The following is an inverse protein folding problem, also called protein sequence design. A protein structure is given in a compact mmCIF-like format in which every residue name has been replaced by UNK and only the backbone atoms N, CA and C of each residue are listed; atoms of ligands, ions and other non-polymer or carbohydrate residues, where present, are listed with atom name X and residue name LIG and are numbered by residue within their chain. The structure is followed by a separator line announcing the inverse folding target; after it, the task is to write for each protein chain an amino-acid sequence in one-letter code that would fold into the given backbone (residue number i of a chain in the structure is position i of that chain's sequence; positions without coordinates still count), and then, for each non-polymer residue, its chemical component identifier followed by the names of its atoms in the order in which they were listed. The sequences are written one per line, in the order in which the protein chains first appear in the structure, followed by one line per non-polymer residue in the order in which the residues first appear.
data_IF_970905865943
#
_entry.id   IF_970905865943
#
_cell.length_a   1.000
_cell.length_b   1.000
_cell.length_c   1.000
_cell.angle_alpha   90.00
_cell.angle_beta   90.00
_cell.angle_gamma   90.00
#
_symmetry.space_group_name_H-M   'P 1'
#
loop_
_entity.id
_entity.type
_entity.pdbx_description
1 polymer ?
#
# COMPACT_ATOMS: atom_id res chain seq x y z
N UNK A 1 -4.06 -24.70 -15.37
CA UNK A 1 -4.97 -23.13 -15.19
C UNK A 1 -4.59 -22.10 -14.21
N UNK A 2 -4.56 -20.86 -14.26
CA UNK A 2 -4.38 -20.27 -13.15
C UNK A 2 -5.46 -19.74 -12.73
N UNK A 3 -6.16 -19.37 -11.80
CA UNK A 3 -7.79 -18.53 -11.34
C UNK A 3 -6.92 -17.44 -10.46
N UNK A 4 -5.60 -17.20 -10.01
CA UNK A 4 -5.52 -16.33 -9.09
C UNK A 4 -3.92 -16.06 -9.54
N UNK A 5 -3.43 -14.81 -9.25
CA UNK A 5 -1.79 -14.69 -9.02
C UNK A 5 -1.15 -15.51 -7.91
N UNK A 6 -0.43 -16.64 -8.70
CA UNK A 6 0.99 -17.48 -8.35
C UNK A 6 1.75 -16.73 -7.37
N UNK A 7 2.89 -17.75 -6.76
CA UNK A 7 3.54 -16.97 -5.62
C UNK A 7 4.87 -16.29 -7.16
N UNK A 8 5.18 -16.94 -8.46
CA UNK A 8 6.19 -16.25 -9.37
C UNK A 8 5.80 -15.00 -9.95
N UNK A 9 4.12 -14.51 -10.21
CA UNK A 9 3.64 -13.65 -10.27
C UNK A 9 3.45 -12.54 -9.48
N UNK A 10 3.06 -12.70 -7.94
CA UNK A 10 3.07 -12.03 -7.05
C UNK A 10 4.97 -11.57 -6.94
N UNK A 11 5.65 -11.96 -7.02
CA UNK A 11 6.89 -12.07 -6.98
C UNK A 11 7.43 -11.04 -7.88
N UNK A 12 7.09 -10.93 -9.20
CA UNK A 12 7.24 -10.21 -10.81
C UNK A 12 6.63 -9.09 -10.15
N UNK A 13 5.56 -8.87 -9.70
CA UNK A 13 4.72 -7.75 -9.21
C UNK A 13 5.73 -6.82 -8.54
N UNK A 14 6.14 -7.65 -7.38
CA UNK A 14 7.15 -6.65 -6.47
C UNK A 14 7.92 -5.85 -6.69
N UNK A 15 9.03 -6.55 -7.80
CA UNK A 15 10.01 -6.47 -8.57
C UNK A 15 9.75 -5.06 -8.96
N UNK A 16 8.60 -5.25 -9.96
CA UNK A 16 8.50 -4.47 -10.59
C UNK A 16 8.60 -2.99 -10.32
N UNK A 17 8.47 -2.20 -8.29
CA UNK A 17 8.22 -1.64 -8.05
C UNK A 17 8.89 -1.28 -6.87
N UNK A 18 9.31 -2.34 -6.07
CA UNK A 18 10.08 -2.21 -4.90
C UNK A 18 11.01 -1.08 -4.80
N UNK A 19 12.00 -1.19 -5.85
CA UNK A 19 13.06 -0.29 -5.91
C UNK A 19 12.91 1.06 -6.09
N UNK A 20 11.89 1.39 -7.00
CA UNK A 20 10.90 2.68 -7.45
C UNK A 20 10.43 3.73 -5.83
N UNK A 21 9.72 2.53 -5.05
CA UNK A 21 9.15 2.83 -4.27
C UNK A 21 9.71 3.32 -3.04
N UNK A 22 10.75 2.16 -2.80
CA UNK A 22 11.76 2.42 -1.79
C UNK A 22 11.87 3.76 -1.36
N UNK A 23 11.92 4.54 0.39
CA UNK A 23 12.55 5.67 0.37
C UNK A 23 11.15 7.05 0.32
N UNK A 24 10.51 6.50 -0.70
CA UNK A 24 9.29 7.50 -1.03
C UNK A 24 8.24 7.80 -0.01
N UNK A 25 7.91 9.14 0.08
CA UNK A 25 7.24 9.77 1.46
C UNK A 25 5.31 9.76 0.54
N UNK A 26 4.45 9.40 1.26
CA UNK A 26 3.23 9.47 1.09
C UNK A 26 2.87 10.55 1.01
N UNK A 27 1.74 11.34 -0.09
CA UNK A 27 1.21 12.43 -0.42
C UNK A 27 -0.10 12.60 -0.11
N UNK A 28 -0.73 11.02 -0.42
CA UNK A 28 -2.02 10.98 -0.27
C UNK A 28 -2.47 9.33 -0.55
N UNK A 29 -4.11 8.97 -0.80
CA UNK A 29 -4.28 7.61 -0.82
C UNK A 29 -5.37 8.38 -1.29
N UNK A 30 -6.25 7.47 -2.08
CA UNK A 30 -7.08 7.27 -3.10
C UNK A 30 -7.98 6.27 -2.37
N UNK A 31 -9.50 5.68 -2.14
CA UNK A 31 -10.10 4.79 -2.20
C UNK A 31 -11.04 4.54 -3.21
N UNK A 32 -11.19 4.03 -4.00
CA UNK A 32 -12.61 3.23 -4.66
C UNK A 32 -13.91 2.48 -4.30
N UNK A 33 -14.31 1.75 -4.46
CA UNK A 33 -15.22 0.77 -3.99
C UNK A 33 -14.37 -0.25 -2.92
N UNK A 34 -15.10 -0.66 -1.85
CA UNK A 34 -15.02 -1.30 -1.16
C UNK A 34 -14.13 -2.14 -1.40
N UNK A 35 -13.11 -2.98 -0.42
CA UNK A 35 -12.55 -4.17 -1.13
C UNK A 35 -13.16 -5.29 0.13
N UNK A 36 -12.38 -6.40 0.11
CA UNK A 36 -12.86 -7.89 0.73
C UNK A 36 -12.67 -7.49 2.31
N UNK A 37 -11.62 -6.36 2.76
CA UNK A 37 -11.61 -5.96 3.91
C UNK A 37 -11.23 -4.35 3.85
N UNK A 38 -11.72 -3.74 5.26
CA UNK A 38 -11.80 -2.11 5.37
C UNK A 38 -10.07 -2.16 5.58
N UNK A 39 -9.48 -0.89 5.63
CA UNK A 39 -8.14 -0.58 5.13
C UNK A 39 -7.67 -0.47 6.61
N UNK A 40 -8.98 -0.28 7.61
CA UNK A 40 -7.89 -0.76 9.00
C UNK A 40 -7.73 0.47 9.68
N UNK A 41 -7.77 1.72 8.88
CA UNK A 41 -7.23 3.20 9.43
C UNK A 41 -8.20 4.01 8.02
N UNK A 42 -7.73 5.53 8.70
CA UNK A 42 -8.11 6.74 7.64
C UNK A 42 -7.31 6.82 7.20
N UNK A 43 -7.62 7.23 5.28
CA UNK A 43 -6.46 7.19 4.74
C UNK A 43 -5.47 8.38 4.92
N UNK A 44 -6.16 9.79 5.83
CA UNK A 44 -5.06 10.70 5.92
C UNK A 44 -4.11 10.04 6.77
N UNK A 45 -4.33 9.18 7.60
CA UNK A 45 -3.03 8.85 8.64
C UNK A 45 -1.77 8.61 7.52
N UNK A 46 -1.94 7.86 6.62
CA UNK A 46 -1.05 7.50 5.63
C UNK A 46 -0.09 8.39 5.56
N UNK A 47 -0.58 9.88 5.20
CA UNK A 47 -0.33 10.94 4.84
C UNK A 47 1.40 11.68 5.71
N UNK A 48 1.90 11.52 4.72
CA UNK A 48 3.18 11.86 5.52
C UNK A 48 4.48 10.90 5.72
N UNK A 49 3.55 9.41 5.88
CA UNK A 49 4.40 8.45 6.01
C UNK A 49 5.65 7.93 5.08
N UNK A 50 6.84 7.07 5.60
CA UNK A 50 7.42 7.06 4.42
C UNK A 50 7.89 5.41 4.15
N UNK A 51 7.84 4.78 2.81
CA UNK A 51 8.03 3.51 2.58
C UNK A 51 9.40 3.20 2.45
N UNK A 52 9.46 2.17 2.98
CA UNK A 52 10.80 1.83 4.11
C UNK A 52 11.35 0.97 3.19
N UNK A 53 10.23 -0.10 2.55
CA UNK A 53 10.80 -1.02 1.87
C UNK A 53 9.37 -1.83 1.12
N UNK A 54 9.51 -2.77 0.13
CA UNK A 54 8.50 -3.95 -0.15
C UNK A 54 8.85 -5.35 -0.15
N UNK A 55 8.21 -6.32 0.89
CA UNK A 55 8.47 -7.42 1.12
C UNK A 55 7.67 -8.76 0.66
N UNK A 56 8.01 -9.33 0.29
CA UNK A 56 6.26 -10.62 -0.12
C UNK A 56 6.59 -11.91 0.80
N UNK A 57 5.15 -12.19 1.65
CA UNK A 57 5.51 -12.97 2.51
C UNK A 57 3.99 -14.05 1.92
N UNK A 58 4.25 -14.99 0.80
CA UNK A 58 3.88 -15.86 0.64
C UNK A 58 2.75 -15.19 -0.72
N UNK A 59 1.44 -15.18 -0.78
CA UNK A 59 1.42 -14.39 -1.84
C UNK A 59 0.46 -12.90 -1.68
N UNK A 60 0.93 -12.00 -0.10
CA UNK A 60 0.94 -10.98 0.26
C UNK A 60 1.83 -10.20 -0.29
N UNK A 61 2.16 -9.45 -0.81
CA UNK A 61 2.81 -7.73 -0.36
C UNK A 61 2.97 -6.98 1.13
N UNK A 62 3.77 -6.49 1.32
CA UNK A 62 3.87 -5.98 2.55
C UNK A 62 4.61 -4.91 2.13
N UNK A 63 3.77 -3.43 2.55
CA UNK A 63 4.93 -2.61 2.52
C UNK A 63 5.45 -1.86 3.88
N UNK A 64 6.20 -1.35 4.09
CA UNK A 64 7.31 -1.63 5.61
C UNK A 64 6.99 -0.21 5.70
N UNK A 65 6.15 0.55 6.63
CA UNK A 65 5.84 1.90 6.50
C UNK A 65 6.55 2.69 7.43
N UNK A 66 6.91 3.92 7.85
CA UNK A 66 7.48 4.45 8.76
C UNK A 66 6.29 5.60 8.99
N UNK A 67 5.43 5.23 9.86
CA UNK A 67 4.51 6.94 9.94
C UNK A 67 4.77 7.88 10.30
N UNK A 68 3.93 8.81 9.82
CA UNK A 68 5.02 10.34 10.23
C UNK A 68 4.46 10.66 11.40
N UNK A 69 6.01 11.73 11.95
CA UNK A 69 6.12 12.17 13.28
C UNK A 69 5.02 13.01 13.41
N UNK A 70 4.42 13.68 13.01
CA UNK A 70 3.22 14.64 12.82
C UNK A 70 2.01 13.48 13.70
N UNK A 71 1.42 12.06 12.58
CA UNK A 71 0.82 11.78 13.05
C UNK A 71 0.71 10.83 14.28
N UNK A 72 2.59 10.35 14.50
CA UNK A 72 2.42 9.46 16.20
C UNK A 72 2.56 10.32 17.00
N UNK A 73 3.33 12.05 16.73
CA UNK A 73 2.91 12.29 18.10
C UNK A 73 2.09 13.18 18.32
N UNK A 74 0.90 12.88 17.71
CA UNK A 74 -0.37 14.12 18.53
C UNK A 74 -0.95 13.61 19.53
N UNK A 75 -1.24 12.13 20.18
CA UNK A 75 -1.47 11.07 21.40
C UNK A 75 -0.13 11.19 21.97
N UNK A 76 0.94 11.78 21.94
CA UNK A 76 1.94 11.24 23.02
C UNK A 76 2.68 12.02 23.49
N UNK A 77 2.57 12.12 24.78
CA UNK A 77 3.77 12.78 25.62
C UNK A 77 4.68 11.67 25.01
N UNK A 78 5.81 12.60 25.32
CA UNK A 78 7.49 12.78 25.53
C UNK A 78 7.91 10.81 26.22
N UNK A 79 7.69 9.65 25.77
CA UNK A 79 8.54 8.69 25.51
C UNK A 79 9.78 9.18 24.72
N UNK A 80 10.38 9.28 25.23
CA UNK A 80 11.93 10.37 24.61
C UNK A 80 12.50 9.28 23.50
N UNK A 81 11.98 7.71 23.03
CA UNK A 81 12.11 7.42 21.98
C UNK A 81 11.39 7.15 21.20
N UNK A 82 10.11 7.48 21.15
CA UNK A 82 9.34 7.24 20.33
C UNK A 82 9.78 7.33 18.92
N UNK A 83 10.40 7.42 18.01
CA UNK A 83 10.55 6.88 16.64
C UNK A 83 9.00 5.70 16.89
N UNK A 84 7.96 6.57 15.91
CA UNK A 84 6.95 5.15 15.68
C UNK A 84 7.48 4.01 15.35
N UNK A 85 7.44 3.04 15.76
CA UNK A 85 7.12 2.08 15.21
C UNK A 85 6.42 1.78 14.05
N UNK A 86 7.65 0.95 12.45
CA UNK A 86 7.52 0.61 11.52
C UNK A 86 5.77 -0.13 11.56
N UNK A 87 5.04 0.28 10.53
CA UNK A 87 3.64 -0.45 10.19
C UNK A 87 3.72 -1.36 8.97
N UNK A 88 2.94 -1.90 8.99
CA UNK A 88 2.62 -2.98 6.91
C UNK A 88 1.46 -2.51 6.44
N UNK A 89 1.96 -2.19 5.24
CA UNK A 89 0.65 -1.45 4.42
C UNK A 89 0.59 -3.03 3.72
N UNK A 90 -0.59 -3.85 4.09
CA UNK A 90 -0.54 -5.66 3.64
C UNK A 90 -1.45 -5.74 2.34
N UNK A 91 -0.85 -5.92 1.03
CA UNK A 91 -1.72 -5.94 -0.11
C UNK A 91 -2.27 -7.37 -0.36
N UNK A 92 -3.37 -8.26 -0.53
CA UNK A 92 -3.30 -9.03 -1.64
C UNK A 92 -4.40 -8.65 -2.92
N UNK A 93 -3.38 -9.66 -4.14
CA UNK A 93 -3.92 -9.19 -5.48
C UNK A 93 -5.27 -10.28 -5.36
N UNK A 94 -6.09 -10.98 -4.89
CA UNK A 94 -7.26 -11.97 -4.93
C UNK A 94 -6.92 -12.77 -6.44
N UNK A 95 -8.02 -12.71 -6.63
CA UNK A 95 -8.45 -13.54 -8.04
C UNK A 95 -8.03 -12.21 -9.71
N UNK A 96 -8.16 -11.17 -9.75
CA UNK A 96 -7.88 -10.27 -10.22
C UNK A 96 -6.94 -9.39 -10.53
N UNK A 97 -6.81 -8.99 -9.21
CA UNK A 97 -6.11 -7.72 -8.98
C UNK A 97 -4.74 -7.47 -9.37
N UNK A 98 -4.28 -6.19 -9.93
CA UNK A 98 -3.15 -6.25 -10.31
C UNK A 98 -2.52 -4.63 -9.34
N UNK A 99 -1.32 -4.98 -9.50
CA UNK A 99 -0.50 -3.52 -9.18
C UNK A 99 0.15 -2.89 -10.42
N UNK A 100 -0.05 -1.19 -10.12
CA UNK A 100 1.00 -1.14 -11.47
C UNK A 100 1.76 0.41 -10.35
N UNK A 101 2.68 1.02 -10.90
CA UNK A 101 3.29 2.08 -10.58
C UNK A 101 4.15 2.94 -11.18
N UNK A 102 3.45 4.16 -11.35
CA UNK A 102 4.23 4.97 -12.27
C UNK A 102 4.32 6.56 -11.63
N UNK A 103 5.03 6.95 -13.12
CA UNK A 103 4.85 8.34 -12.46
C UNK A 103 3.74 8.98 -12.72
N UNK A 104 3.05 8.91 -13.19
CA UNK A 104 1.42 9.61 -13.42
C UNK A 104 0.66 8.11 -14.22
N UNK A 105 -0.56 8.23 -13.66
CA UNK A 105 -1.77 7.62 -14.20
C UNK A 105 -2.73 8.19 -15.10
N UNK A 106 -4.14 7.57 -15.57
CA UNK A 106 -4.86 8.21 -15.98
C UNK A 106 -5.94 8.03 -14.93
N UNK A 107 -6.86 9.20 -14.84
CA UNK A 107 -8.44 9.13 -14.19
C UNK A 107 -8.23 7.96 -13.37
N UNK A 108 -8.87 7.63 -11.78
CA UNK A 108 -9.37 6.41 -11.68
C UNK A 108 -10.35 5.58 -12.33
N UNK A 109 -10.52 4.12 -12.69
CA UNK A 109 -11.92 3.95 -13.43
C UNK A 109 -12.70 3.04 -12.08
N UNK A 110 -13.47 2.49 -13.16
CA UNK A 110 -14.71 1.80 -11.96
C UNK A 110 -14.06 0.78 -11.33
N UNK A 111 -12.77 -0.09 -11.71
CA UNK A 111 -11.98 -1.47 -11.03
C UNK A 111 -11.06 -0.89 -9.98
N UNK A 112 -10.38 0.78 -10.11
CA UNK A 112 -9.41 1.08 -9.58
C UNK A 112 -9.38 1.37 -8.14
N UNK A 113 -9.65 0.68 -7.37
CA UNK A 113 -9.99 0.44 -6.00
C UNK A 113 -9.33 1.40 -4.99
N UNK A 114 -7.58 1.43 -5.46
CA UNK A 114 -6.90 1.88 -4.13
C UNK A 114 -5.70 2.98 -4.83
N UNK A 115 -5.29 3.96 -4.63
CA UNK A 115 -4.00 4.68 -5.01
C UNK A 115 -3.11 4.93 -3.96
N UNK A 116 -1.61 4.81 -4.34
CA UNK A 116 -1.44 5.58 -2.81
C UNK A 116 -0.48 6.45 -3.99
N UNK A 117 0.09 7.50 -3.48
CA UNK A 117 0.21 8.66 -3.89
C UNK A 117 1.55 9.09 -3.18
N UNK A 118 2.39 9.28 -4.04
CA UNK A 118 3.98 8.82 -3.32
C UNK A 118 4.54 10.28 -4.31
N UNK A 119 5.90 10.75 -3.19
CA UNK A 119 6.63 11.87 -4.45
C UNK A 119 7.32 11.21 -5.35
N UNK A 120 7.72 9.66 -5.21
CA UNK A 120 8.02 9.23 -6.35
C UNK A 120 6.84 8.34 -7.76
N UNK A 121 5.53 8.39 -7.24
CA UNK A 121 4.91 8.30 -8.18
C UNK A 121 3.62 7.40 -7.80
N UNK A 122 2.85 6.66 -8.32
CA UNK A 122 1.55 6.32 -7.89
C UNK A 122 1.89 4.65 -7.95
N UNK A 123 1.10 4.15 -6.84
CA UNK A 123 0.83 2.89 -6.99
C UNK A 123 -0.83 2.36 -6.35
N UNK A 124 -0.87 1.64 -7.99
CA UNK A 124 -2.46 1.61 -7.77
C UNK A 124 -3.05 0.22 -7.92
N UNK A 125 -4.22 0.14 -7.42
CA UNK A 125 -4.69 -1.35 -7.00
C UNK A 125 -6.20 -1.77 -8.11
N UNK A 126 -5.47 -2.50 -9.25
CA UNK A 126 -6.62 -2.17 -10.41
C UNK A 126 -7.27 -4.24 -10.08
N UNK A 127 -8.73 -4.34 -9.19
CA UNK A 127 -9.34 -5.59 -9.19
C UNK A 127 -10.56 -5.33 -9.59
N UNK A 128 -11.17 -5.86 -10.84
CA UNK A 128 -12.83 -6.04 -11.25
C UNK A 128 -13.36 -6.65 -10.29
N UNK A 129 -12.59 -8.43 -9.34
CA UNK A 129 -13.71 -8.54 -9.02
C UNK A 129 -13.64 -8.35 -6.85
N UNK A 130 -13.06 -7.49 -7.20
CA UNK A 130 -12.48 -7.28 -5.58
C UNK A 130 -12.60 -7.80 -4.32
N UNK A 131 -11.46 -9.23 -4.55
CA UNK A 131 -11.29 -10.10 -4.15
C UNK A 131 -9.92 -10.16 -3.11
N UNK A 132 -9.04 -8.93 -3.48
CA UNK A 132 -8.17 -8.47 -3.32
C UNK A 132 -8.17 -7.75 -1.87
N UNK A 133 -6.88 -6.97 -1.02
CA UNK A 133 -7.54 -6.59 0.26
C UNK A 133 -6.16 -5.32 0.21
N UNK A 134 -6.24 -4.73 0.75
CA UNK A 134 -5.26 -3.59 1.26
C UNK A 134 -5.89 -3.37 2.86
N UNK A 135 -4.70 -3.64 3.63
CA UNK A 135 -5.16 -3.60 5.13
C UNK A 135 -3.97 -2.73 5.81
N UNK A 136 -4.18 -2.01 6.88
CA UNK A 136 -3.02 -1.11 7.30
C UNK A 136 -2.83 -2.50 8.44
N UNK A 137 -1.71 -2.24 9.37
CA UNK A 137 -1.43 -2.96 10.04
C UNK A 137 -0.55 -3.29 11.05
N UNK A 138 -0.34 -3.33 11.97
CA UNK A 138 0.90 -2.89 13.03
C UNK A 138 1.92 -4.55 13.65
#
# INVERSE_FOLDING_TARGET
MRLMPELPEVEVTRLSFADRIQGARVLGVRLGKPLRWPLGCEPSELVGAQVLGVRRRGKYLLLDIQPSVAWAGAALPAVADASPEPHVLLLHLGMSGSLRFADALPPAGDHDHFDLHTDRGWLRLHDPRRFGAVVWAR
#
